data_IF_020122166574
#
_entry.id   IF_020122166574
#
_cell.length_a   1.000
_cell.length_b   1.000
_cell.length_c   1.000
_cell.angle_alpha   90.00
_cell.angle_beta   90.00
_cell.angle_gamma   90.00
#
_symmetry.space_group_name_H-M   'P 1'
#
loop_
_entity.id
_entity.type
_entity.pdbx_description
1 polymer ?
#
# COMPACT_ATOMS: atom_id res chain seq x y z
N UNK A 1 14.83 5.32 -33.02
CA UNK A 1 15.01 4.60 -31.53
C UNK A 1 14.58 5.18 -30.64
N UNK A 2 12.95 4.71 -30.46
CA UNK A 2 11.85 4.61 -29.55
C UNK A 2 12.04 4.50 -27.79
N UNK A 3 12.91 5.38 -27.16
CA UNK A 3 13.48 5.31 -25.75
C UNK A 3 11.96 4.44 -25.07
N UNK A 4 12.62 3.18 -24.55
CA UNK A 4 11.40 2.81 -24.30
C UNK A 4 10.84 3.50 -22.65
N UNK A 5 9.37 4.10 -22.79
CA UNK A 5 9.00 4.81 -22.17
C UNK A 5 8.96 3.40 -20.79
N UNK A 6 9.21 3.97 -19.44
CA UNK A 6 9.19 3.39 -18.44
C UNK A 6 8.05 4.20 -17.29
N UNK A 7 6.91 2.86 -17.63
CA UNK A 7 5.52 3.70 -16.32
C UNK A 7 6.39 3.62 -15.47
N UNK A 8 6.05 4.70 -14.73
CA UNK A 8 6.06 4.63 -13.69
C UNK A 8 5.70 4.20 -12.46
N UNK A 9 5.96 3.41 -11.32
CA UNK A 9 5.50 3.32 -9.89
C UNK A 9 5.36 4.81 -9.19
N UNK A 10 3.86 5.52 -9.19
CA UNK A 10 3.85 6.84 -8.36
C UNK A 10 3.87 6.37 -6.74
N UNK A 11 4.60 6.98 -5.80
CA UNK A 11 4.29 6.98 -4.50
C UNK A 11 4.18 8.28 -3.89
N UNK A 12 2.70 8.14 -3.91
CA UNK A 12 2.20 9.34 -3.34
C UNK A 12 2.54 9.80 -1.22
N UNK A 13 2.84 10.70 -1.30
CA UNK A 13 3.53 11.42 -0.40
C UNK A 13 2.20 12.11 0.68
N UNK A 14 2.17 11.50 1.63
CA UNK A 14 0.98 11.60 2.77
C UNK A 14 1.76 12.50 3.81
N UNK A 15 3.12 12.59 3.80
CA UNK A 15 4.40 13.83 4.92
C UNK A 15 4.53 12.56 5.65
N UNK A 16 4.89 11.33 5.78
CA UNK A 16 5.97 10.24 6.51
C UNK A 16 6.71 10.19 6.03
N UNK A 17 7.71 9.83 6.77
CA UNK A 17 9.11 9.53 6.29
C UNK A 17 9.52 8.56 5.51
N UNK A 18 8.57 7.65 5.05
CA UNK A 18 8.50 6.23 4.60
C UNK A 18 8.05 6.44 3.21
N UNK A 19 7.69 7.84 2.45
CA UNK A 19 7.66 7.77 1.40
C UNK A 19 8.92 7.12 -0.04
N UNK A 20 9.82 7.71 0.19
CA UNK A 20 11.03 8.04 -0.06
C UNK A 20 11.47 6.31 0.19
N UNK A 21 11.63 5.81 1.21
CA UNK A 21 12.17 4.62 1.83
C UNK A 21 11.29 3.89 0.79
N UNK A 22 10.06 3.70 0.03
CA UNK A 22 8.84 2.68 -0.22
C UNK A 22 9.71 2.86 -1.73
N UNK A 23 9.77 4.51 -1.89
CA UNK A 23 10.18 4.58 -3.64
C UNK A 23 11.44 4.06 -3.74
N UNK A 24 12.42 3.70 -3.04
CA UNK A 24 13.85 3.21 -2.93
C UNK A 24 13.67 1.63 -2.75
N UNK A 25 12.88 0.76 -2.42
CA UNK A 25 12.62 -0.29 -2.18
C UNK A 25 11.91 -0.68 -4.25
N UNK A 26 10.55 0.13 -4.54
CA UNK A 26 10.77 -0.05 -5.91
C UNK A 26 11.49 -0.32 -6.72
N UNK A 27 12.37 0.66 -6.67
CA UNK A 27 13.82 0.72 -7.65
C UNK A 27 14.51 -0.22 -7.38
N UNK A 28 14.86 -0.78 -6.30
CA UNK A 28 15.72 -2.09 -5.61
C UNK A 28 14.90 -3.34 -6.49
N UNK A 29 13.91 -3.30 -6.86
CA UNK A 29 12.94 -4.12 -7.56
C UNK A 29 13.08 -4.29 -9.08
N UNK A 30 14.18 -2.77 -9.10
CA UNK A 30 14.26 -2.88 -10.94
C UNK A 30 13.23 -2.05 -11.83
N UNK A 31 12.29 -1.12 -10.61
CA UNK A 31 10.96 -0.81 -11.27
C UNK A 31 11.33 0.81 -10.85
N UNK A 32 10.70 1.33 -11.77
CA UNK A 32 11.05 2.81 -11.82
C UNK A 32 9.81 3.69 -11.00
N UNK A 33 10.30 4.50 -10.40
CA UNK A 33 9.44 5.25 -9.37
C UNK A 33 9.26 6.56 -9.15
N UNK A 34 8.41 7.38 -8.99
CA UNK A 34 8.22 8.70 -8.80
C UNK A 34 7.71 8.83 -7.33
N UNK A 35 8.10 9.82 -6.38
CA UNK A 35 7.10 10.36 -5.23
C UNK A 35 6.42 11.56 -5.95
N UNK A 36 5.22 11.57 -5.66
CA UNK A 36 4.48 12.46 -5.97
C UNK A 36 3.65 13.13 -4.61
N UNK A 37 3.10 14.05 -5.07
CA UNK A 37 2.57 14.87 -3.33
C UNK A 37 1.36 14.61 -3.35
N UNK A 38 0.86 14.24 -2.14
CA UNK A 38 -0.59 13.51 -2.29
C UNK A 38 -1.94 14.65 -2.80
N UNK A 39 -1.19 16.03 -2.97
CA UNK A 39 -2.25 16.93 -3.61
C UNK A 39 -2.07 17.00 -5.23
N UNK A 40 -1.31 15.85 -5.83
CA UNK A 40 -1.32 16.23 -7.06
C UNK A 40 -2.58 15.62 -7.35
N UNK A 41 -3.09 16.39 -8.81
CA UNK A 41 -4.77 15.72 -9.29
C UNK A 41 -4.59 14.35 -9.84
N UNK A 42 -5.33 13.58 -9.82
CA UNK A 42 -5.48 12.27 -10.54
C UNK A 42 -5.46 12.75 -11.75
N UNK A 43 -5.97 13.77 -13.03
CA UNK A 43 -5.37 13.99 -14.43
C UNK A 43 -3.95 13.69 -14.43
N UNK A 44 -3.07 14.70 -13.58
CA UNK A 44 -1.86 14.88 -13.82
C UNK A 44 -1.12 13.39 -13.39
N UNK A 45 -1.66 12.51 -12.78
CA UNK A 45 -0.56 11.49 -11.99
C UNK A 45 -1.03 10.29 -13.37
N UNK A 46 -2.18 10.70 -14.48
CA UNK A 46 -2.92 9.47 -15.05
C UNK A 46 -1.86 9.98 -16.32
N UNK A 47 -1.40 11.07 -16.57
CA UNK A 47 -0.46 12.20 -17.73
C UNK A 47 0.46 11.33 -17.93
N UNK A 48 1.38 10.99 -16.95
CA UNK A 48 2.81 10.38 -16.00
C UNK A 48 2.59 8.59 -16.89
N UNK A 49 1.31 8.37 -17.26
CA UNK A 49 1.14 7.00 -17.66
C UNK A 49 1.27 5.83 -16.50
N UNK A 50 1.09 5.37 -15.42
CA UNK A 50 1.51 5.00 -13.90
C UNK A 50 1.39 3.67 -14.39
N UNK A 51 2.35 2.76 -14.49
CA UNK A 51 2.29 1.42 -14.04
C UNK A 51 1.42 0.82 -12.59
N UNK A 52 1.20 1.96 -11.38
CA UNK A 52 0.84 1.05 -10.30
C UNK A 52 0.84 3.14 -9.14
N UNK A 53 0.06 2.89 -8.26
CA UNK A 53 0.20 4.14 -7.37
C UNK A 53 0.46 3.65 -6.23
N UNK A 54 1.13 3.91 -5.22
CA UNK A 54 1.62 3.08 -4.14
C UNK A 54 1.07 4.55 -3.07
N UNK A 55 -0.24 4.73 -1.93
CA UNK A 55 -0.44 5.40 -1.22
C UNK A 55 0.52 5.21 0.25
N UNK A 56 1.08 5.87 0.73
CA UNK A 56 2.10 5.90 1.41
C UNK A 56 1.75 5.96 3.04
N UNK A 57 2.02 6.25 4.26
CA UNK A 57 1.77 6.10 5.56
C UNK A 57 1.38 7.82 5.58
N UNK A 58 1.18 8.02 6.33
CA UNK A 58 1.21 9.72 6.97
C UNK A 58 1.11 9.68 8.46
N UNK A 59 1.16 10.96 9.05
CA UNK A 59 1.48 11.25 10.11
C UNK A 59 -0.34 11.45 11.34
N UNK A 60 -0.99 11.48 10.03
CA UNK A 60 -2.00 11.99 10.96
C UNK A 60 -3.28 10.60 10.84
N UNK A 61 -4.28 10.99 11.54
CA UNK A 61 -5.88 10.29 11.41
C UNK A 61 -6.58 10.52 10.26
N UNK A 62 -7.40 9.76 9.82
CA UNK A 62 -7.74 10.28 8.06
C UNK A 62 -8.94 10.99 8.90
N UNK A 63 -9.50 11.38 9.99
CA UNK A 63 -10.65 12.56 10.94
C UNK A 63 -9.51 13.46 11.30
N UNK A 64 -8.70 13.83 11.09
CA UNK A 64 -7.88 15.02 11.50
C UNK A 64 -8.37 16.27 10.82
N UNK A 65 -8.38 17.42 11.30
CA UNK A 65 -8.41 18.67 10.52
C UNK A 65 -7.55 19.01 9.82
N UNK A 66 -7.89 19.42 8.70
CA UNK A 66 -6.73 19.36 7.20
C UNK A 66 -5.71 17.60 6.77
N UNK A 67 -6.07 16.73 7.29
CA UNK A 67 -5.88 15.37 6.96
C UNK A 67 -5.67 15.27 5.23
N UNK A 68 -4.48 15.01 4.74
CA UNK A 68 -4.94 14.47 3.63
C UNK A 68 -5.83 13.65 2.62
N UNK A 69 -6.76 14.41 1.93
CA UNK A 69 -8.03 12.85 1.58
C UNK A 69 -6.99 12.22 0.21
N UNK A 70 -7.71 11.24 -0.36
CA UNK A 70 -7.54 11.33 -1.60
C UNK A 70 -8.95 10.55 -2.14
N UNK A 71 -8.81 11.13 -3.59
CA UNK A 71 -9.64 11.55 -4.70
C UNK A 71 -10.25 9.79 -4.93
N UNK A 72 -11.16 9.51 -4.75
CA UNK A 72 -12.17 8.46 -5.13
C UNK A 72 -12.16 7.90 -6.60
N UNK A 73 -11.76 9.47 -7.61
CA UNK A 73 -11.87 9.06 -9.05
C UNK A 73 -10.25 8.23 -9.13
N UNK A 74 -9.27 7.87 -8.70
CA UNK A 74 -8.06 7.29 -8.70
C UNK A 74 -8.34 5.80 -8.84
N UNK A 75 -9.30 5.31 -7.99
CA UNK A 75 -10.04 4.29 -7.57
C UNK A 75 -11.14 3.68 -8.73
N UNK A 76 -11.32 4.67 -9.57
CA UNK A 76 -11.95 4.37 -11.00
C UNK A 76 -11.44 4.25 -12.48
N UNK A 77 -9.82 4.72 -12.47
CA UNK A 77 -9.06 4.93 -13.11
C UNK A 77 -8.42 3.48 -13.88
N UNK A 78 -9.00 2.38 -13.29
CA UNK A 78 -8.10 0.97 -13.66
C UNK A 78 -6.53 0.66 -13.63
N UNK A 79 -5.84 1.87 -13.09
CA UNK A 79 -4.79 1.81 -12.30
C UNK A 79 -4.54 1.06 -11.29
N UNK A 80 -3.33 -0.10 -11.23
CA UNK A 80 -3.82 -1.03 -9.62
C UNK A 80 -3.14 0.56 -8.85
N UNK A 81 -3.79 0.33 -7.27
CA UNK A 81 -3.44 0.93 -6.46
C UNK A 81 -3.08 0.20 -5.06
N UNK A 82 -2.26 0.50 -4.19
CA UNK A 82 -2.07 -0.18 -2.98
C UNK A 82 -1.79 0.91 -1.91
N UNK A 83 -2.60 0.87 -0.97
CA UNK A 83 -2.80 1.55 0.82
C UNK A 83 -1.64 1.18 1.57
N UNK A 84 -0.60 1.85 2.01
CA UNK A 84 -0.20 1.85 3.50
C UNK A 84 -0.53 2.46 4.55
N UNK A 85 -0.91 2.07 5.60
CA UNK A 85 -1.05 2.78 7.08
C UNK A 85 -1.89 3.81 6.48
N UNK A 86 -1.60 4.61 6.76
CA UNK A 86 -2.34 6.32 6.41
C UNK A 86 -3.29 5.98 4.95
N UNK A 87 -2.56 5.75 4.29
CA UNK A 87 -2.95 5.28 2.66
C UNK A 87 -3.57 4.13 2.55
N UNK A 88 -3.94 3.16 3.52
CA UNK A 88 -4.59 2.44 2.99
C UNK A 88 -6.70 2.85 3.83
N UNK A 89 -6.02 3.15 5.58
CA UNK A 89 -7.14 4.49 5.56
C UNK A 89 -7.88 5.15 4.67
N UNK A 90 -6.92 5.75 4.34
CA UNK A 90 -7.82 6.94 3.77
C UNK A 90 -8.25 6.11 2.16
N UNK A 91 -7.90 5.37 1.47
CA UNK A 91 -8.18 4.63 0.22
C UNK A 91 -9.57 3.95 1.13
N UNK A 92 -9.89 3.44 2.29
CA UNK A 92 -10.49 2.72 2.74
C UNK A 92 -12.23 3.77 2.99
N UNK A 93 -12.15 4.58 3.75
CA UNK A 93 -12.44 6.05 4.29
C UNK A 93 -13.05 6.61 2.51
N UNK A 94 -12.18 7.28 1.40
CA UNK A 94 -12.91 7.38 0.50
C UNK A 94 -13.99 6.51 -0.23
N UNK A 95 -13.34 5.48 -0.24
CA UNK A 95 -14.67 3.90 -1.06
C UNK A 95 -15.42 3.85 0.09
N UNK A 96 -16.15 4.58 1.43
CA UNK A 96 -17.25 4.47 2.08
C UNK A 96 -17.10 3.33 2.73
N UNK A 97 -15.29 2.65 3.27
CA UNK A 97 -15.44 1.38 4.86
C UNK A 97 -15.48 2.38 5.49
N UNK A 98 -15.39 2.01 6.40
CA UNK A 98 -15.40 2.68 8.13
C UNK A 98 -13.65 2.35 8.73
N UNK A 99 -13.14 3.53 9.04
CA UNK A 99 -12.15 3.67 10.00
C UNK A 99 -12.34 4.46 11.03
N UNK A 100 -12.19 3.10 12.28
CA UNK A 100 -12.14 3.78 13.55
C UNK A 100 -11.23 3.83 14.47
N UNK A 101 -10.93 4.58 15.42
CA UNK A 101 -10.07 4.40 16.88
C UNK A 101 -10.84 3.70 17.50
N UNK A 102 -9.87 2.36 17.51
CA UNK A 102 -10.58 1.10 18.50
C UNK A 102 -9.87 1.12 19.68
N UNK A 103 -9.40 2.11 20.20
CA UNK A 103 -8.84 2.55 21.65
C UNK A 103 -7.71 1.62 22.01
N UNK A 104 -7.18 0.63 20.79
CA UNK A 104 -5.69 -0.68 21.04
C UNK A 104 -4.95 0.40 19.49
N UNK A 105 -4.52 1.05 20.30
CA UNK A 105 -3.01 1.75 19.22
C UNK A 105 -2.29 0.32 19.24
N UNK A 106 -1.85 0.06 18.02
CA UNK A 106 -0.88 -1.10 17.91
C UNK A 106 0.16 -0.24 17.41
N UNK A 107 1.00 -0.43 17.61
CA UNK A 107 2.73 0.11 18.06
C UNK A 107 3.13 -1.25 18.28
N UNK A 108 4.33 -1.54 17.53
CA UNK A 108 5.17 -2.56 17.63
C UNK A 108 4.83 -4.05 16.93
N UNK A 109 5.32 -5.24 17.16
CA UNK A 109 5.55 -6.20 16.27
C UNK A 109 3.93 -6.41 16.64
N UNK A 110 3.59 -6.82 15.72
CA UNK A 110 1.63 -7.46 15.96
C UNK A 110 1.80 -8.89 14.83
N UNK A 111 0.67 -9.91 15.47
CA UNK A 111 0.67 -10.99 14.37
C UNK A 111 -0.37 -10.44 13.36
N UNK A 112 -0.21 -10.97 12.17
CA UNK A 112 -0.63 -10.92 10.64
C UNK A 112 -1.30 -12.42 10.55
N UNK A 113 -2.67 -12.95 10.47
CA UNK A 113 -3.07 -13.89 9.92
C UNK A 113 -3.44 -13.89 8.52
N UNK A 114 -3.03 -14.47 7.53
CA UNK A 114 -3.43 -14.54 6.42
C UNK A 114 -4.84 -15.30 6.04
N UNK A 115 -6.09 -15.07 5.45
CA UNK A 115 -7.25 -15.56 5.64
C UNK A 115 -7.68 -16.14 4.63
N UNK A 116 -7.03 -15.73 3.75
CA UNK A 116 -6.81 -16.19 1.76
C UNK A 116 -5.54 -16.64 1.36
N UNK A 117 -5.03 -17.65 1.56
CA UNK A 117 -3.94 -18.32 1.05
C UNK A 117 -3.46 -18.15 -0.77
N UNK A 118 -5.02 -17.95 -1.15
CA UNK A 118 -4.58 -17.93 -2.89
C UNK A 118 -4.77 -16.11 -3.16
N UNK A 119 -4.47 -15.43 -2.18
CA UNK A 119 -4.52 -14.02 -2.50
C UNK A 119 -2.71 -14.02 -3.02
N UNK A 120 -3.16 -13.34 -3.89
CA UNK A 120 -1.70 -12.96 -4.64
C UNK A 120 -0.85 -12.52 -3.85
N UNK A 121 -1.32 -11.18 -3.02
CA UNK A 121 -0.42 -10.56 -1.78
C UNK A 121 -0.05 -11.19 -1.07
N UNK A 122 -0.70 -12.00 -0.64
CA UNK A 122 0.11 -13.31 0.42
C UNK A 122 0.36 -14.53 0.17
N UNK A 123 0.61 -15.11 -1.25
CA UNK A 123 1.20 -16.07 -1.77
C UNK A 123 2.33 -16.23 -2.06
N UNK A 124 2.97 -17.60 -1.23
CA UNK A 124 4.02 -18.40 -1.07
C UNK A 124 4.49 -17.26 0.34
N UNK A 125 4.07 -16.68 1.13
CA UNK A 125 4.39 -16.28 2.68
C UNK A 125 3.71 -17.14 3.44
N UNK A 126 4.02 -17.09 4.87
CA UNK A 126 4.07 -17.83 5.99
C UNK A 126 2.12 -17.37 6.34
N UNK A 127 1.18 -18.71 6.51
CA UNK A 127 -0.09 -17.95 6.92
C UNK A 127 -0.44 -17.51 8.47
N UNK A 128 0.67 -17.41 9.20
CA UNK A 128 1.25 -16.60 10.11
C UNK A 128 2.46 -15.69 10.20
N UNK A 129 2.84 -14.50 10.41
CA UNK A 129 3.35 -13.66 10.18
C UNK A 129 3.55 -12.54 11.51
N UNK A 130 4.64 -11.73 11.67
CA UNK A 130 4.95 -11.00 12.48
C UNK A 130 5.40 -9.89 11.79
N UNK A 131 4.57 -8.69 11.98
CA UNK A 131 4.52 -7.71 11.12
C UNK A 131 4.64 -6.55 12.08
N UNK A 132 4.93 -5.34 11.65
CA UNK A 132 5.73 -4.21 12.49
C UNK A 132 4.00 -3.11 12.18
N UNK A 133 3.26 -3.00 12.79
CA UNK A 133 2.80 -1.83 12.70
C UNK A 133 3.07 -0.46 13.55
N UNK A 134 2.30 0.58 13.45
CA UNK A 134 2.63 2.32 13.93
C UNK A 134 1.40 3.04 13.23
N UNK A 135 -0.21 2.91 14.48
CA UNK A 135 -0.79 3.35 14.20
C UNK A 135 -2.14 3.24 15.27
N UNK A 136 -2.76 4.24 15.38
CA UNK A 136 -3.87 4.64 16.64
C UNK A 136 -5.06 3.90 15.80
N UNK A 137 -5.56 3.91 14.20
CA UNK A 137 -6.83 4.23 13.69
C UNK A 137 -6.34 2.66 12.78
N UNK A 138 -7.60 1.88 12.92
CA UNK A 138 -7.91 0.46 11.90
C UNK A 138 -9.18 0.69 11.37
N UNK A 139 -9.16 0.15 10.17
CA UNK A 139 -10.07 -0.20 9.01
C UNK A 139 -11.42 -1.29 9.81
N UNK A 140 -12.61 -0.64 10.58
CA UNK A 140 -13.52 -1.17 10.69
C UNK A 140 -14.42 -2.18 10.26
N UNK A 141 -14.61 -1.67 8.97
CA UNK A 141 -15.61 -1.95 7.42
C UNK A 141 -14.74 -2.17 5.96
N UNK A 142 -14.56 -2.87 5.80
CA UNK A 142 -13.98 -3.34 4.57
C UNK A 142 -15.20 -1.97 3.48
N UNK A 143 -13.99 -1.28 2.04
CA UNK A 143 -15.66 -1.07 1.15
C UNK A 143 -16.40 -1.82 0.89
N UNK A 144 -17.54 -2.07 0.12
CA UNK A 144 -18.56 -2.71 -0.46
C UNK A 144 -17.37 -2.93 -1.96
N UNK A 145 -17.25 -4.41 -1.87
CA UNK A 145 -16.56 -4.66 -3.11
C UNK A 145 -15.12 -5.61 -2.32
N UNK A 146 -14.77 -5.02 -1.23
CA UNK A 146 -13.50 -5.75 -0.97
C UNK A 146 -13.62 -6.97 -0.21
N UNK A 147 -12.46 -7.30 -0.34
CA UNK A 147 -12.42 -8.96 0.66
C UNK A 147 -11.63 -8.37 1.24
N UNK A 148 -11.29 -9.27 2.78
CA UNK A 148 -10.57 -9.26 3.63
C UNK A 148 -9.86 -10.79 3.73
N UNK A 149 -8.19 -10.22 3.12
CA UNK A 149 -7.74 -11.46 2.76
C UNK A 149 -6.24 -11.85 3.86
N UNK A 150 -6.39 -10.68 4.79
CA UNK A 150 -5.57 -10.99 6.08
C UNK A 150 -6.11 -10.39 7.49
N UNK A 151 -6.31 -10.90 8.20
CA UNK A 151 -6.60 -10.56 9.99
C UNK A 151 -5.62 -9.71 10.63
N UNK A 152 -5.75 -8.74 10.96
CA UNK A 152 -4.93 -7.71 11.67
C UNK A 152 -4.83 -6.57 10.86
N UNK A 153 -4.89 -5.31 11.25
CA UNK A 153 -5.01 -4.18 10.84
C UNK A 153 -4.14 -4.07 9.47
N UNK A 154 -4.47 -3.68 8.77
CA UNK A 154 -3.72 -2.81 7.46
C UNK A 154 -3.19 -3.35 6.21
N UNK A 155 -4.12 -4.32 5.33
CA UNK A 155 -3.63 -4.73 3.59
C UNK A 155 -5.17 -4.30 3.28
N UNK A 156 -5.52 -3.94 3.02
CA UNK A 156 -6.85 -4.15 1.70
C UNK A 156 -6.38 -4.01 0.63
N UNK A 157 -6.84 -4.61 -0.68
CA UNK A 157 -6.72 -4.46 -2.99
C UNK A 157 -8.13 -4.33 -3.23
N UNK A 158 -7.90 -3.65 -4.14
CA UNK A 158 -9.51 -3.65 -4.74
C UNK A 158 -9.27 -4.83 -5.95
N UNK A 159 -10.59 -5.25 -6.18
CA UNK A 159 -10.72 -6.10 -7.43
C UNK A 159 -9.71 -7.38 -7.67
N UNK A 160 -10.82 -8.42 -8.04
CA UNK A 160 -9.45 -9.87 -7.84
C UNK A 160 -8.88 -9.82 -9.28
N UNK A 161 -9.08 -9.44 -10.68
CA UNK A 161 -8.85 -8.95 -11.53
C UNK A 161 -6.99 -7.88 -11.50
N UNK A 162 -7.43 -6.99 -10.80
CA UNK A 162 -6.74 -5.56 -10.74
C UNK A 162 -5.86 -6.09 -9.75
N UNK A 163 -6.15 -6.85 -8.38
CA UNK A 163 -5.27 -7.77 -7.56
C UNK A 163 -4.71 -8.45 -8.57
N UNK A 164 -4.59 -9.34 -9.50
CA UNK A 164 -3.46 -10.06 -10.31
C UNK A 164 -2.77 -9.12 -10.75
N UNK A 165 -2.94 -8.11 -11.24
CA UNK A 165 -2.19 -7.44 -12.15
C UNK A 165 -1.05 -6.66 -11.11
N UNK A 166 -1.87 -6.10 -10.45
CA UNK A 166 -0.27 -5.67 -9.03
C UNK A 166 0.53 -6.36 -9.10
N UNK A 167 0.36 -7.63 -8.45
CA UNK A 167 0.74 -9.01 -8.19
C UNK A 167 1.31 -9.68 -9.21
N UNK A 168 1.08 -9.51 -10.47
CA UNK A 168 2.32 -10.18 -11.52
C UNK A 168 3.34 -9.13 -12.04
N UNK A 169 2.95 -7.40 -11.81
CA UNK A 169 4.23 -7.01 -11.47
C UNK A 169 4.89 -7.03 -9.87
N UNK A 170 4.14 -6.83 -9.21
CA UNK A 170 4.98 -7.48 -7.64
C UNK A 170 5.43 -8.67 -7.49
N UNK A 171 4.82 -9.95 -7.95
CA UNK A 171 5.50 -11.00 -7.98
C UNK A 171 6.85 -11.48 -9.21
N UNK A 172 6.83 -10.55 -10.27
CA UNK A 172 7.84 -10.75 -11.20
C UNK A 172 8.93 -9.50 -11.08
N UNK A 173 8.53 -8.59 -9.80
CA UNK A 173 9.76 -7.47 -9.83
C UNK A 173 10.55 -7.00 -8.53
N UNK A 174 9.30 -7.77 -7.34
CA UNK A 174 9.42 -7.58 -6.16
C UNK A 174 9.23 -8.58 -4.93
N UNK A 175 9.16 -9.51 -5.62
CA UNK A 175 8.87 -10.74 -4.54
C UNK A 175 10.13 -11.10 -4.18
N UNK A 176 10.54 -10.74 -3.03
CA UNK A 176 11.25 -11.08 -1.94
C UNK A 176 10.37 -10.48 -0.55
N UNK A 177 9.50 -10.59 -0.65
CA UNK A 177 8.89 -10.78 0.94
C UNK A 177 9.62 -11.22 1.85
N UNK A 178 10.93 -11.33 2.61
CA UNK A 178 11.51 -12.08 3.59
C UNK A 178 10.83 -11.47 5.12
N UNK A 179 10.91 -12.35 6.11
CA UNK A 179 10.25 -12.15 7.42
C UNK A 179 11.12 -11.29 7.70
N UNK A 180 10.82 -10.18 8.94
CA UNK A 180 11.08 -9.35 9.45
C UNK A 180 13.09 -9.03 9.95
N UNK A 181 12.99 -10.68 10.45
CA UNK A 181 14.02 -11.01 10.87
C UNK A 181 15.46 -11.19 9.68
N UNK A 182 14.96 -11.83 8.68
CA UNK A 182 15.73 -11.75 7.71
C UNK A 182 15.88 -10.59 7.02
N UNK A 183 15.32 -9.67 6.59
CA UNK A 183 15.03 -8.61 6.72
C UNK A 183 16.30 -7.35 7.24
N UNK A 184 16.02 -7.65 8.56
CA UNK A 184 16.84 -6.95 9.70
C UNK A 184 18.28 -7.11 9.62
N UNK A 185 18.38 -9.29 9.34
CA UNK A 185 19.96 -9.42 8.98
C UNK A 185 20.63 -9.21 8.22
N UNK A 186 19.69 -9.01 6.57
CA UNK A 186 20.20 -8.03 5.81
C UNK A 186 20.94 -6.46 5.53
N UNK A 187 19.99 -6.08 6.96
CA UNK A 187 20.62 -4.64 7.08
C UNK A 187 21.68 -4.41 7.95
N UNK A 188 21.74 -5.41 8.84
CA UNK A 188 23.37 -5.20 9.87
C UNK A 188 24.47 -6.13 9.03
N UNK A 189 23.87 -6.78 7.99
CA UNK A 189 24.96 -7.23 7.10
C UNK A 189 25.95 -6.06 5.81
N UNK A 190 25.15 -5.05 5.96
CA UNK A 190 25.37 -4.09 4.96
C UNK A 190 26.51 -3.07 6.08
#
# INVERSE_FOLDING_TARGET
MTTPTHRPVLVVDFGAQYAQLIARRVREAHVYSEVVPSTMPVEEMLAKDPAAVILSGGPSSVYAEGAPQVDPALFTTGVPTFGICYGFQAMAAALGGEVARTGLSEFGRTELRVTDPLSALFHGTPHDQAVWMSHGDSVHRAPDGFRVTAVTDGVATLWPEIQQACFDIWRRKFARLRNTEEAIEEILSL
#
